data_IF_553778035496
#
_entry.id   IF_553778035496
#
_cell.length_a   1.000
_cell.length_b   1.000
_cell.length_c   1.000
_cell.angle_alpha   90.00
_cell.angle_beta   90.00
_cell.angle_gamma   90.00
#
_symmetry.space_group_name_H-M   'P 1'
#
loop_
_entity.id
_entity.type
_entity.pdbx_description
1 polymer ?
#
# COMPACT_ATOMS: atom_id res chain seq x y z
N UNK A 1 -8.03 -66.74 83.46
CA UNK A 1 -6.79 -67.58 83.70
C UNK A 1 -5.33 -65.76 83.47
N UNK A 2 -5.03 -65.57 84.55
CA UNK A 2 -3.48 -65.13 84.72
C UNK A 2 -3.51 -64.02 84.41
N UNK A 3 -3.35 -62.75 84.90
CA UNK A 3 -2.05 -61.67 85.48
C UNK A 3 -0.86 -62.10 84.53
N UNK A 4 0.16 -61.25 84.18
CA UNK A 4 0.56 -60.20 84.78
C UNK A 4 1.75 -59.66 83.91
N UNK A 5 2.19 -58.01 84.54
CA UNK A 5 3.42 -57.16 83.75
C UNK A 5 3.07 -55.51 83.96
N UNK A 6 3.00 -55.45 85.04
CA UNK A 6 3.18 -53.41 84.53
C UNK A 6 4.50 -53.41 84.99
N UNK A 7 4.99 -52.05 84.52
CA UNK A 7 6.19 -51.73 84.20
C UNK A 7 6.29 -50.53 82.69
N UNK A 8 6.46 -49.10 83.35
CA UNK A 8 6.81 -47.96 84.02
C UNK A 8 6.62 -46.54 82.96
N UNK A 9 6.55 -45.57 84.16
CA UNK A 9 6.31 -44.32 83.38
C UNK A 9 7.58 -43.39 82.98
N UNK A 10 7.37 -43.21 81.68
CA UNK A 10 8.59 -42.25 80.98
C UNK A 10 7.44 -41.07 80.75
N UNK A 11 8.46 -39.97 81.13
CA UNK A 11 8.35 -38.92 81.33
C UNK A 11 7.59 -37.89 80.31
N UNK A 12 7.14 -37.22 79.96
CA UNK A 12 6.55 -37.01 78.74
C UNK A 12 7.34 -35.00 79.24
N UNK A 13 8.71 -34.94 78.60
CA UNK A 13 9.21 -33.96 78.42
C UNK A 13 8.86 -32.78 77.51
N UNK A 14 8.19 -31.67 78.22
CA UNK A 14 7.23 -30.30 77.54
C UNK A 14 8.70 -30.05 76.76
N UNK A 15 8.57 -30.06 75.30
CA UNK A 15 9.76 -29.13 74.49
C UNK A 15 9.46 -28.05 74.99
N UNK A 16 10.84 -27.14 75.39
CA UNK A 16 10.74 -26.17 75.63
C UNK A 16 10.72 -24.80 74.05
N UNK A 17 10.09 -23.71 74.46
CA UNK A 17 9.95 -22.81 73.07
C UNK A 17 11.74 -22.70 72.15
N UNK A 18 11.79 -23.24 71.41
CA UNK A 18 12.59 -23.57 70.19
C UNK A 18 13.14 -21.67 69.80
N UNK A 19 14.48 -21.11 70.11
CA UNK A 19 14.11 -19.90 70.15
C UNK A 19 14.69 -19.72 69.07
N UNK A 20 13.61 -19.24 68.22
CA UNK A 20 14.41 -18.44 66.53
C UNK A 20 15.54 -17.96 66.48
N UNK A 21 16.20 -18.24 66.04
CA UNK A 21 17.58 -17.61 65.73
C UNK A 21 17.81 -16.59 64.76
N UNK A 22 18.44 -15.80 65.17
CA UNK A 22 18.83 -14.38 64.88
C UNK A 22 18.39 -14.33 63.24
N UNK A 23 19.18 -14.91 62.33
CA UNK A 23 19.00 -15.37 60.83
C UNK A 23 16.83 -15.39 60.61
N UNK A 24 16.60 -16.29 61.41
CA UNK A 24 15.27 -16.22 60.80
C UNK A 24 14.05 -14.87 61.56
N UNK A 25 14.53 -14.41 62.34
CA UNK A 25 14.15 -12.82 63.09
C UNK A 25 14.36 -12.36 61.69
N UNK A 26 15.75 -11.87 61.61
CA UNK A 26 15.92 -11.00 59.93
C UNK A 26 15.34 -11.39 58.79
N UNK A 27 15.40 -12.68 58.43
CA UNK A 27 14.84 -13.38 57.31
C UNK A 27 12.68 -12.90 57.42
N UNK A 28 12.35 -12.79 58.79
CA UNK A 28 10.96 -12.57 58.52
C UNK A 28 10.70 -10.76 58.78
N UNK A 29 11.51 -10.51 59.37
CA UNK A 29 11.52 -8.53 58.74
C UNK A 29 11.52 -8.28 57.55
N UNK A 30 12.44 -8.81 56.69
CA UNK A 30 12.76 -8.65 55.45
C UNK A 30 11.20 -9.08 54.51
N UNK A 31 10.94 -10.40 54.54
CA UNK A 31 9.75 -10.94 53.96
C UNK A 31 8.41 -10.10 54.67
N UNK A 32 8.34 -9.86 55.28
CA UNK A 32 7.27 -8.59 55.97
C UNK A 32 7.57 -7.24 55.22
N UNK A 33 8.51 -6.77 55.26
CA UNK A 33 9.26 -5.57 54.58
C UNK A 33 8.66 -5.31 52.84
N UNK A 34 8.98 -6.89 52.10
CA UNK A 34 8.68 -7.17 50.92
C UNK A 34 7.10 -7.26 50.55
N UNK A 35 6.41 -8.01 51.50
CA UNK A 35 4.84 -7.98 51.57
C UNK A 35 4.32 -6.33 51.54
N UNK A 36 5.11 -5.45 52.05
CA UNK A 36 4.11 -4.28 52.38
C UNK A 36 4.69 -3.59 50.76
N UNK A 37 5.91 -3.62 50.86
CA UNK A 37 6.55 -3.05 49.38
C UNK A 37 5.30 -3.71 48.45
N UNK A 38 5.34 -4.75 47.97
CA UNK A 38 4.31 -5.73 47.29
C UNK A 38 2.77 -5.06 47.16
N UNK A 39 2.35 -5.35 48.26
CA UNK A 39 0.76 -3.96 48.77
C UNK A 39 1.32 -2.73 48.31
N UNK A 40 2.22 -1.97 48.63
CA UNK A 40 1.98 -0.52 47.59
C UNK A 40 2.40 -0.69 46.61
N UNK A 41 2.63 -1.41 45.52
CA UNK A 41 3.12 -1.22 44.25
C UNK A 41 1.62 -2.03 43.46
N UNK A 42 0.96 -2.93 44.20
CA UNK A 42 -0.35 -3.37 43.80
C UNK A 42 -1.45 -2.48 43.76
N UNK A 43 -1.91 -1.49 44.94
CA UNK A 43 -2.39 -0.65 45.16
C UNK A 43 -2.28 0.59 43.91
N UNK A 44 -0.99 0.78 43.75
CA UNK A 44 -0.59 1.74 42.56
C UNK A 44 -0.95 1.55 41.02
N UNK A 45 -0.48 0.22 40.88
CA UNK A 45 -1.01 -0.19 39.58
C UNK A 45 -2.63 -0.79 39.48
N UNK A 46 -3.45 -0.74 40.78
CA UNK A 46 -5.37 -0.98 40.65
C UNK A 46 -5.70 0.50 40.49
N UNK A 47 -4.59 1.64 40.97
CA UNK A 47 -5.06 2.72 40.60
C UNK A 47 -4.96 3.61 39.50
N UNK A 48 -3.77 3.05 38.68
CA UNK A 48 -3.51 3.01 37.16
C UNK A 48 -4.66 2.23 36.50
N UNK A 49 -4.35 1.51 36.83
CA UNK A 49 -5.77 0.51 36.15
C UNK A 49 -7.31 1.14 36.40
N UNK A 50 -7.76 1.64 37.05
CA UNK A 50 -8.92 2.29 37.44
C UNK A 50 -8.94 3.48 36.41
N UNK A 51 -7.55 4.50 36.54
CA UNK A 51 -8.18 5.78 35.37
C UNK A 51 -7.73 5.27 34.16
N UNK A 52 -6.76 4.42 33.71
CA UNK A 52 -6.98 4.09 32.48
C UNK A 52 -8.40 3.77 31.55
N UNK A 53 -8.65 2.78 32.64
CA UNK A 53 -9.97 2.31 32.55
C UNK A 53 -11.42 3.72 32.21
N UNK A 54 -11.82 4.27 33.18
CA UNK A 54 -12.32 5.75 32.87
C UNK A 54 -11.75 6.67 31.23
N UNK A 55 -10.11 6.80 31.44
CA UNK A 55 -10.23 7.44 29.85
C UNK A 55 -10.38 6.86 29.26
N UNK A 56 -10.67 5.36 28.97
CA UNK A 56 -11.04 4.74 27.83
C UNK A 56 -12.55 4.73 27.60
N UNK A 57 -13.13 4.92 28.71
CA UNK A 57 -14.41 5.22 28.80
C UNK A 57 -14.62 6.70 28.16
N UNK A 58 -14.21 7.75 28.35
CA UNK A 58 -14.37 8.63 27.98
C UNK A 58 -13.89 9.11 26.36
N UNK A 59 -12.74 8.05 25.88
CA UNK A 59 -12.62 8.12 24.55
C UNK A 59 -13.58 7.74 23.76
N UNK A 60 -14.97 6.54 24.46
CA UNK A 60 -15.35 6.14 24.05
C UNK A 60 -16.91 6.78 23.87
N UNK A 61 -17.04 7.37 24.67
CA UNK A 61 -18.21 8.26 24.71
C UNK A 61 -17.54 9.25 24.01
N UNK A 62 -17.21 9.93 23.68
CA UNK A 62 -16.69 10.95 22.67
C UNK A 62 -16.70 11.04 21.27
N UNK A 63 -16.06 9.43 21.27
CA UNK A 63 -15.92 9.09 19.38
C UNK A 63 -17.37 8.62 18.88
N UNK A 64 -18.89 7.91 20.02
CA UNK A 64 -19.35 8.20 20.13
C UNK A 64 -20.72 9.43 19.64
N UNK A 65 -19.91 10.24 20.51
CA UNK A 65 -20.73 11.57 20.36
C UNK A 65 -20.35 12.47 18.19
N UNK A 66 -18.70 12.11 18.56
CA UNK A 66 -18.72 12.40 17.30
C UNK A 66 -18.97 11.55 16.49
N UNK A 67 -19.27 10.24 16.02
CA UNK A 67 -20.21 9.57 15.40
C UNK A 67 -21.47 10.34 15.35
N UNK A 68 -22.25 10.60 16.22
CA UNK A 68 -24.09 10.60 16.02
C UNK A 68 -23.73 12.61 15.44
N UNK A 69 -22.62 13.36 15.82
CA UNK A 69 -22.87 14.52 15.23
C UNK A 69 -22.24 14.33 13.63
N UNK A 70 -21.47 13.29 13.38
CA UNK A 70 -21.43 13.01 11.86
C UNK A 70 -22.76 12.43 11.14
N UNK A 71 -23.18 11.52 12.07
CA UNK A 71 -24.69 11.12 11.53
C UNK A 71 -25.45 12.33 11.48
N UNK A 72 -25.60 12.95 11.56
CA UNK A 72 -26.40 14.48 11.71
C UNK A 72 -26.23 15.29 10.42
N UNK A 73 -24.92 15.39 10.38
CA UNK A 73 -24.49 15.78 9.11
C UNK A 73 -25.06 15.26 7.61
N UNK A 74 -24.39 14.21 7.87
CA UNK A 74 -25.10 12.82 7.13
C UNK A 74 -26.48 12.93 6.15
N UNK A 75 -27.69 13.95 7.09
CA UNK A 75 -29.15 14.42 6.42
C UNK A 75 -28.67 15.47 5.08
N UNK A 76 -27.61 15.75 5.10
CA UNK A 76 -27.66 16.74 3.73
C UNK A 76 -26.28 16.09 2.95
N UNK A 77 -26.16 15.09 3.23
CA UNK A 77 -25.50 13.86 2.31
C UNK A 77 -25.88 12.70 1.82
N UNK A 78 -27.02 12.57 1.15
CA UNK A 78 -27.21 11.28 0.60
C UNK A 78 -26.97 11.36 -0.57
N UNK A 79 -25.99 10.37 -0.37
CA UNK A 79 -24.98 9.28 -1.26
C UNK A 79 -23.78 9.01 -1.32
N UNK A 80 -23.35 8.47 -0.08
CA UNK A 80 -21.43 8.30 -0.04
C UNK A 80 -21.38 7.12 0.50
N UNK A 81 -22.26 5.80 1.09
CA UNK A 81 -21.82 4.71 1.92
C UNK A 81 -20.71 3.78 1.30
N UNK A 82 -21.11 3.86 -0.15
CA UNK A 82 -20.14 2.45 -1.00
C UNK A 82 -18.60 3.09 -1.87
N UNK A 83 -19.44 4.15 -2.53
CA UNK A 83 -19.02 4.79 -3.65
C UNK A 83 -17.02 5.46 -3.08
N UNK A 84 -17.84 6.06 -1.98
CA UNK A 84 -16.44 6.75 -1.18
C UNK A 84 -15.41 5.76 -1.19
N UNK A 85 -15.58 4.97 -0.70
CA UNK A 85 -14.17 3.62 -0.19
C UNK A 85 -13.64 2.88 -1.63
N UNK A 86 -14.62 3.06 -2.58
CA UNK A 86 -14.10 2.46 -4.08
C UNK A 86 -12.70 3.50 -4.22
N UNK A 87 -11.44 2.52 -4.56
CA UNK A 87 -10.19 3.25 -5.03
C UNK A 87 -9.71 2.68 -6.58
N UNK A 88 -10.39 1.44 -6.78
CA UNK A 88 -10.42 0.77 -8.29
C UNK A 88 -11.41 0.41 -8.81
N UNK A 89 -11.34 1.05 -10.43
CA UNK A 89 -12.60 0.69 -11.33
C UNK A 89 -11.98 0.11 -12.93
N UNK A 90 -12.37 -0.82 -12.65
CA UNK A 90 -12.08 -1.73 -13.95
C UNK A 90 -13.19 -1.69 -14.87
N UNK A 91 -13.42 -0.99 -15.96
CA UNK A 91 -14.19 -1.33 -17.16
C UNK A 91 -13.70 -2.58 -18.01
N UNK A 92 -14.79 -3.67 -17.91
CA UNK A 92 -13.82 -4.73 -19.29
C UNK A 92 -14.99 -4.36 -21.07
N UNK A 93 -13.82 -4.08 -21.73
CA UNK A 93 -14.44 -4.43 -23.30
C UNK A 93 -14.55 -5.54 -23.66
N UNK A 94 -15.77 -6.54 -23.69
CA UNK A 94 -15.78 -7.71 -24.65
C UNK A 94 -16.35 -7.48 -25.92
N UNK A 95 -15.52 -8.21 -27.00
CA UNK A 95 -15.51 -8.29 -28.40
C UNK A 95 -14.53 -7.46 -29.02
N UNK A 96 -13.57 -7.22 -28.26
CA UNK A 96 -12.59 -6.35 -28.57
C UNK A 96 -11.92 -5.99 -29.85
N UNK A 97 -11.36 -7.20 -30.54
CA UNK A 97 -11.23 -7.57 -31.98
C UNK A 97 -11.97 -6.67 -32.88
N UNK A 98 -13.57 -7.36 -32.89
CA UNK A 98 -14.26 -6.60 -33.59
C UNK A 98 -14.63 -4.78 -33.59
N UNK A 99 -14.32 -4.61 -32.29
CA UNK A 99 -14.74 -3.49 -31.90
C UNK A 99 -13.40 -2.46 -32.72
N UNK A 100 -11.90 -3.04 -31.85
CA UNK A 100 -10.70 -2.40 -32.92
C UNK A 100 -10.65 -2.39 -34.52
N UNK A 101 -11.22 -3.51 -35.03
CA UNK A 101 -11.49 -3.35 -36.27
C UNK A 101 -12.12 -2.17 -36.74
N UNK A 102 -13.47 -2.23 -36.59
CA UNK A 102 -14.01 -0.90 -36.86
C UNK A 102 -13.56 0.41 -36.53
N UNK A 103 -13.04 0.63 -35.37
CA UNK A 103 -12.59 2.26 -34.65
C UNK A 103 -11.12 2.44 -35.95
N UNK A 104 -11.41 3.79 -35.98
CA UNK A 104 -10.28 4.28 -36.51
C UNK A 104 -9.01 5.04 -36.00
N UNK A 105 -8.08 5.44 -36.20
CA UNK A 105 -7.15 6.46 -35.41
C UNK A 105 -8.02 7.53 -34.52
N UNK A 106 -8.37 8.55 -34.09
CA UNK A 106 -8.46 9.21 -32.81
C UNK A 106 -10.29 9.02 -32.83
N UNK A 107 -10.56 7.81 -32.94
CA UNK A 107 -12.03 7.94 -32.64
C UNK A 107 -12.11 6.59 -30.89
N UNK A 108 -12.67 7.54 -29.83
CA UNK A 108 -12.78 6.72 -28.90
C UNK A 108 -14.10 5.49 -28.59
N UNK A 109 -13.93 4.88 -27.65
CA UNK A 109 -15.05 4.08 -26.58
C UNK A 109 -14.81 5.04 -25.58
N UNK A 110 -16.23 4.76 -24.82
CA UNK A 110 -16.56 5.74 -23.55
C UNK A 110 -16.94 4.47 -22.63
N UNK A 111 -16.93 4.22 -21.23
CA UNK A 111 -16.94 3.67 -20.21
C UNK A 111 -18.75 4.49 -19.82
N UNK A 112 -19.50 3.28 -19.35
CA UNK A 112 -20.46 4.12 -18.58
C UNK A 112 -20.04 5.09 -17.71
N UNK A 113 -20.68 5.72 -17.24
CA UNK A 113 -20.73 6.88 -16.21
C UNK A 113 -20.42 6.05 -14.51
N UNK A 114 -19.79 6.36 -13.87
CA UNK A 114 -19.54 5.59 -12.76
C UNK A 114 -18.97 6.92 -11.11
N UNK A 115 -19.18 6.17 -9.84
CA UNK A 115 -19.06 6.61 -9.22
C UNK A 115 -17.56 6.21 -8.46
N UNK A 116 -16.56 6.76 -7.83
CA UNK A 116 -15.62 6.27 -7.02
C UNK A 116 -14.48 7.25 -6.31
N UNK A 117 -14.33 6.99 -5.22
CA UNK A 117 -13.44 7.54 -4.19
C UNK A 117 -13.95 8.79 -3.96
N UNK A 118 -15.77 8.61 -4.10
CA UNK A 118 -16.67 10.02 -3.18
C UNK A 118 -17.07 10.37 -4.35
N UNK A 119 -16.41 10.83 -5.57
CA UNK A 119 -16.48 11.37 -6.80
C UNK A 119 -17.74 10.84 -7.38
N UNK A 120 -18.71 11.89 -8.26
CA UNK A 120 -19.90 11.03 -9.07
C UNK A 120 -19.37 11.66 -10.28
N UNK A 121 -20.08 10.73 -11.35
CA UNK A 121 -20.25 10.95 -13.04
C UNK A 121 -18.97 10.92 -13.62
N UNK A 122 -18.01 10.16 -12.97
CA UNK A 122 -16.50 9.86 -13.62
C UNK A 122 -17.23 9.32 -14.78
N UNK A 123 -16.10 9.22 -15.69
CA UNK A 123 -15.84 8.43 -17.06
C UNK A 123 -14.29 8.16 -17.62
N UNK A 124 -14.14 6.63 -18.45
CA UNK A 124 -13.14 6.53 -18.76
C UNK A 124 -13.60 6.77 -20.35
N UNK A 125 -12.24 7.24 -21.07
CA UNK A 125 -12.59 7.58 -22.68
C UNK A 125 -11.38 7.03 -23.14
N UNK A 126 -11.06 5.76 -24.03
CA UNK A 126 -10.42 4.81 -24.02
C UNK A 126 -10.21 5.22 -26.14
N UNK A 127 -8.84 4.96 -26.81
CA UNK A 127 -8.61 4.96 -27.60
C UNK A 127 -7.69 4.17 -28.20
N UNK A 128 -8.64 2.68 -28.68
CA UNK A 128 -7.57 1.38 -29.18
C UNK A 128 -6.62 2.12 -30.29
N UNK A 129 -6.65 2.59 -30.79
CA UNK A 129 -5.88 3.11 -31.94
C UNK A 129 -5.16 4.48 -31.76
N UNK A 130 -4.82 5.16 -30.12
CA UNK A 130 -4.42 6.24 -29.96
C UNK A 130 -5.46 7.19 -30.56
N UNK A 131 -5.43 8.54 -29.94
CA UNK A 131 -5.38 10.07 -30.26
C UNK A 131 -4.86 10.36 -31.17
N UNK A 132 -5.42 11.30 -32.09
CA UNK A 132 -4.68 11.98 -33.55
C UNK A 132 -3.03 12.29 -33.11
N UNK A 133 -2.99 12.63 -31.83
CA UNK A 133 -1.57 12.98 -31.33
C UNK A 133 -1.06 12.15 -31.12
N UNK A 134 -1.48 10.81 -31.03
CA UNK A 134 -0.63 9.66 -30.53
C UNK A 134 0.58 9.47 -31.64
N UNK A 135 2.04 9.64 -30.94
CA UNK A 135 2.85 9.45 -32.26
C UNK A 135 3.56 8.26 -32.11
N UNK A 136 2.89 7.19 -31.54
CA UNK A 136 3.51 5.28 -31.58
C UNK A 136 2.38 4.59 -32.30
N UNK A 137 3.14 4.35 -33.47
CA UNK A 137 2.10 3.32 -34.14
C UNK A 137 1.79 2.27 -33.15
N UNK A 138 0.12 1.61 -33.08
CA UNK A 138 -0.10 0.98 -32.05
C UNK A 138 -0.54 0.95 -30.93
N UNK A 139 0.23 2.25 -30.48
CA UNK A 139 -0.26 2.68 -28.88
C UNK A 139 -1.63 2.99 -28.84
N UNK A 140 -2.24 2.95 -27.72
CA UNK A 140 -3.64 3.28 -27.77
C UNK A 140 -3.46 4.62 -26.54
N UNK A 141 -4.81 5.32 -26.23
CA UNK A 141 -5.05 6.56 -25.59
C UNK A 141 -5.84 6.02 -24.68
N UNK A 142 -5.52 6.64 -23.04
CA UNK A 142 -6.80 6.58 -21.92
C UNK A 142 -6.89 7.78 -21.15
N UNK A 143 -7.86 8.37 -20.57
CA UNK A 143 -8.25 9.33 -19.72
C UNK A 143 -9.22 9.10 -18.98
N UNK A 144 -9.05 9.85 -17.85
CA UNK A 144 -10.15 9.97 -17.01
C UNK A 144 -10.82 11.68 -16.83
N UNK A 145 -12.27 11.55 -17.10
CA UNK A 145 -13.39 12.52 -16.97
C UNK A 145 -13.76 12.23 -15.46
N UNK A 146 -13.62 13.99 -15.21
CA UNK A 146 -13.97 14.09 -13.56
C UNK A 146 -14.63 15.22 -13.95
N UNK A 147 -15.93 15.29 -13.16
CA UNK A 147 -16.54 16.66 -13.03
C UNK A 147 -15.17 17.98 -12.08
N UNK A 148 -15.78 19.02 -12.53
CA UNK A 148 -15.03 20.18 -11.02
C UNK A 148 -14.98 20.20 -9.96
N UNK A 149 -13.78 20.61 -9.47
CA UNK A 149 -13.70 20.95 -8.38
C UNK A 149 -13.02 20.01 -7.61
N UNK A 150 -11.95 19.35 -7.91
CA UNK A 150 -11.57 18.12 -7.52
C UNK A 150 -9.76 18.59 -8.49
N UNK A 151 -8.68 17.46 -6.66
CA UNK A 151 -7.43 17.47 -7.46
C UNK A 151 -7.30 15.74 -7.04
N UNK A 152 -7.27 15.36 -7.59
CA UNK A 152 -7.07 13.92 -7.87
C UNK A 152 -5.80 13.41 -7.99
N UNK A 153 -5.06 12.56 -7.31
CA UNK A 153 -3.78 11.27 -7.64
C UNK A 153 -4.24 9.97 -7.98
N UNK A 154 -3.62 9.79 -9.14
CA UNK A 154 -4.50 8.57 -9.99
C UNK A 154 -3.20 7.53 -10.70
N UNK A 155 -3.69 6.34 -10.98
CA UNK A 155 -3.05 5.74 -11.58
C UNK A 155 -4.38 5.34 -12.97
N UNK A 156 -3.79 5.34 -13.97
CA UNK A 156 -4.53 4.58 -15.02
C UNK A 156 -4.09 3.26 -15.48
N UNK A 157 -4.64 2.36 -16.25
CA UNK A 157 -3.99 1.13 -16.46
C UNK A 157 -4.48 0.63 -17.82
N UNK A 158 -4.12 -0.30 -18.68
CA UNK A 158 -4.96 -1.14 -19.67
C UNK A 158 -4.03 -2.33 -19.57
N UNK A 159 -4.99 -2.87 -19.37
CA UNK A 159 -4.81 -4.50 -19.20
C UNK A 159 -4.24 -4.66 -18.20
N UNK A 160 -2.77 -5.25 -17.99
CA UNK A 160 -1.56 -5.40 -17.25
C UNK A 160 -0.69 -4.15 -17.11
N UNK A 161 -0.62 -3.47 -17.69
CA UNK A 161 0.20 -1.97 -17.97
C UNK A 161 -0.45 -1.11 -17.44
N UNK A 162 0.46 -0.54 -16.51
CA UNK A 162 0.09 0.33 -15.46
C UNK A 162 0.93 1.86 -15.90
N UNK A 163 0.60 3.37 -16.03
CA UNK A 163 1.57 4.15 -16.36
C UNK A 163 2.19 5.06 -14.69
N UNK A 164 2.75 6.07 -14.40
CA UNK A 164 3.29 6.55 -13.91
C UNK A 164 1.94 7.09 -12.70
N UNK A 165 1.94 7.15 -11.90
CA UNK A 165 0.67 8.26 -10.84
C UNK A 165 0.55 9.80 -11.45
N UNK A 166 -0.26 9.75 -11.55
CA UNK A 166 -0.93 11.51 -12.23
C UNK A 166 -1.52 12.43 -11.16
N UNK A 167 -1.26 13.35 -11.50
CA UNK A 167 -2.23 14.38 -10.06
C UNK A 167 -2.58 15.81 -11.14
N UNK A 168 -3.61 15.68 -11.15
CA UNK A 168 -4.29 17.08 -11.85
C UNK A 168 -5.28 17.35 -11.06
N UNK A 169 -5.73 18.59 -11.74
CA UNK A 169 -6.47 19.52 -11.01
C UNK A 169 -7.60 19.45 -11.92
N UNK A 170 -8.99 19.21 -11.69
CA UNK A 170 -10.39 19.57 -12.63
C UNK A 170 -10.66 20.33 -12.18
N UNK A 171 -10.67 21.62 -12.91
CA UNK A 171 -11.71 22.92 -12.71
C UNK A 171 -13.00 22.72 -13.40
N UNK A 172 -12.72 22.27 -14.45
CA UNK A 172 -13.45 21.82 -15.64
C UNK A 172 -14.57 20.21 -15.73
N UNK A 173 -14.89 19.91 -16.59
CA UNK A 173 -15.25 18.34 -16.99
C UNK A 173 -14.08 18.01 -17.91
N UNK A 174 -13.13 17.73 -17.79
CA UNK A 174 -12.06 17.67 -18.77
C UNK A 174 -11.81 16.15 -18.58
N UNK A 175 -10.85 15.30 -19.54
CA UNK A 175 -10.13 14.16 -19.81
C UNK A 175 -8.83 14.57 -19.54
N UNK A 176 -8.41 14.01 -18.20
CA UNK A 176 -6.80 14.03 -18.31
C UNK A 176 -6.14 12.35 -18.51
N UNK A 177 -5.26 12.05 -18.66
CA UNK A 177 -4.38 10.78 -19.35
C UNK A 177 -3.61 11.07 -20.32
N UNK A 178 -3.30 10.06 -20.90
CA UNK A 178 -1.93 9.95 -21.91
C UNK A 178 -2.52 9.43 -23.54
N UNK A 179 -2.34 10.39 -24.19
CA UNK A 179 -1.59 10.12 -25.67
C UNK A 179 -1.20 8.78 -26.10
N UNK A 180 -0.43 8.83 -25.65
CA UNK A 180 0.67 7.62 -25.55
C UNK A 180 1.00 6.36 -24.76
N UNK A 181 -0.53 6.26 -24.51
CA UNK A 181 -0.37 5.15 -22.99
C UNK A 181 0.38 3.88 -22.84
N UNK A 182 0.11 2.81 -24.00
CA UNK A 182 1.07 1.80 -24.19
C UNK A 182 1.07 1.09 -25.46
N UNK A 183 1.68 0.06 -26.05
CA UNK A 183 1.03 -0.95 -27.08
C UNK A 183 0.35 -1.55 -26.55
N UNK A 184 -1.47 -1.83 -27.38
CA UNK A 184 -2.19 -2.21 -27.21
C UNK A 184 -2.14 -4.18 -27.13
N UNK A 185 -1.38 -4.46 -27.92
CA UNK A 185 -1.52 -5.86 -28.30
C UNK A 185 -1.47 -6.75 -27.34
N UNK A 186 -0.14 -6.39 -26.34
CA UNK A 186 -0.24 -7.33 -25.16
C UNK A 186 -1.17 -7.42 -24.09
N UNK A 187 -1.98 -6.24 -24.03
CA UNK A 187 -2.73 -6.20 -22.80
C UNK A 187 -3.87 -6.94 -23.32
N UNK A 188 -4.38 -7.27 -24.36
CA UNK A 188 -5.41 -7.91 -24.88
C UNK A 188 -5.75 -9.09 -24.65
N UNK A 189 -6.30 -9.72 -23.98
CA UNK A 189 -7.15 -10.96 -23.67
C UNK A 189 -7.52 -11.81 -24.64
N UNK A 190 -6.68 -12.07 -25.59
CA UNK A 190 -7.48 -13.38 -26.27
C UNK A 190 -7.74 -14.67 -26.06
N UNK A 191 -7.83 -15.12 -25.12
CA UNK A 191 -8.74 -15.97 -24.53
C UNK A 191 -10.45 -15.50 -24.68
N UNK A 192 -10.38 -14.45 -24.15
CA UNK A 192 -12.28 -13.46 -23.86
C UNK A 192 -12.45 -12.93 -24.91
N UNK A 193 -11.11 -12.58 -26.18
CA UNK A 193 -11.74 -11.22 -26.56
C UNK A 193 -12.12 -9.93 -26.14
N UNK A 194 -10.91 -9.90 -25.19
CA UNK A 194 -11.58 -8.55 -24.12
C UNK A 194 -10.49 -7.70 -24.19
N UNK A 195 -10.84 -6.94 -23.45
CA UNK A 195 -9.29 -5.69 -22.84
C UNK A 195 -9.99 -5.05 -21.63
N UNK A 196 -9.26 -4.51 -20.90
CA UNK A 196 -9.75 -4.67 -19.22
C UNK A 196 -8.85 -3.04 -19.06
N UNK A 197 -9.67 -1.81 -18.78
CA UNK A 197 -9.00 -0.54 -18.55
C UNK A 197 -9.75 0.10 -17.42
N UNK A 198 -8.67 0.77 -17.07
CA UNK A 198 -8.85 1.18 -15.45
C UNK A 198 -8.48 2.41 -14.34
N UNK A 199 -8.75 2.55 -13.19
CA UNK A 199 -8.41 3.67 -12.76
C UNK A 199 -8.14 3.25 -11.70
N UNK A 200 -6.82 3.54 -10.35
CA UNK A 200 -6.39 3.50 -9.34
C UNK A 200 -6.88 5.25 -8.63
N UNK A 201 -7.79 5.27 -7.78
CA UNK A 201 -7.72 6.38 -6.88
C UNK A 201 -6.47 6.26 -6.13
N UNK A 202 -5.78 6.97 -5.86
CA UNK A 202 -4.60 7.32 -4.76
C UNK A 202 -4.56 7.98 -4.08
N UNK A 203 -5.18 9.37 -4.41
CA UNK A 203 -6.03 10.52 -3.40
C UNK A 203 -6.49 11.61 -4.59
N UNK A 204 -7.76 12.10 -3.26
CA UNK A 204 -8.85 12.74 -3.64
C UNK A 204 -8.98 14.07 -2.40
N UNK A 205 -8.70 14.73 -3.70
CA UNK A 205 -9.04 15.76 -1.94
C UNK A 205 -10.10 17.05 -2.84
N UNK A 206 -11.12 17.41 -2.13
CA UNK A 206 -12.26 18.10 -3.05
C UNK A 206 -12.04 19.78 -1.83
N UNK A 207 -12.46 20.73 -3.17
CA UNK A 207 -12.27 22.30 -2.38
C UNK A 207 -14.09 22.34 -2.13
N UNK A 208 -14.77 21.85 -1.25
CA UNK A 208 -15.91 22.43 -1.22
C UNK A 208 -16.02 23.84 -0.34
N UNK A 209 -16.63 24.65 -1.51
CA UNK A 209 -17.03 26.00 -0.73
C UNK A 209 -17.96 26.09 0.20
N UNK A 210 -17.77 25.74 1.71
CA UNK A 210 -19.13 25.73 2.29
C UNK A 210 -19.36 27.66 2.36
N UNK A 211 -20.74 27.56 2.25
CA UNK A 211 -21.48 29.06 2.45
C UNK A 211 -21.25 30.02 3.34
N UNK A 212 -20.25 29.93 4.71
CA UNK A 212 -19.66 30.44 5.93
C UNK A 212 -18.60 31.75 5.41
N UNK A 213 -18.80 32.55 5.05
CA UNK A 213 -17.60 33.23 5.45
C UNK A 213 -16.08 33.05 5.04
N UNK A 214 -15.54 32.44 3.99
CA UNK A 214 -14.17 32.63 3.24
C UNK A 214 -13.83 31.66 3.59
N UNK A 215 -14.32 30.66 4.32
CA UNK A 215 -13.82 29.20 4.77
C UNK A 215 -13.47 28.18 3.64
N UNK A 216 -12.85 27.79 3.28
CA UNK A 216 -12.55 26.62 2.57
C UNK A 216 -12.07 25.42 3.14
N UNK A 217 -12.92 24.47 3.22
CA UNK A 217 -12.34 23.21 3.78
C UNK A 217 -12.12 22.05 2.39
N UNK A 218 -10.68 21.47 3.06
CA UNK A 218 -10.00 20.55 2.37
C UNK A 218 -10.58 19.50 2.94
N UNK A 219 -11.38 18.27 2.24
CA UNK A 219 -11.61 17.06 3.08
C UNK A 219 -10.94 15.89 2.63
N UNK A 220 -9.83 15.26 3.05
CA UNK A 220 -9.34 13.98 3.02
C UNK A 220 -9.97 13.23 3.80
N UNK A 221 -10.62 11.69 2.75
CA UNK A 221 -11.76 10.86 3.37
C UNK A 221 -10.97 10.36 4.80
N UNK A 222 -11.19 10.54 6.42
CA UNK A 222 -10.79 9.07 7.27
C UNK A 222 -10.08 8.12 6.94
N UNK A 223 -11.14 7.63 6.13
CA UNK A 223 -10.86 5.78 5.20
C UNK A 223 -9.55 6.19 4.39
N UNK A 224 -8.92 7.42 3.80
CA UNK A 224 -8.12 7.31 3.21
C UNK A 224 -6.62 7.40 4.14
N UNK A 225 -7.33 8.18 4.99
CA UNK A 225 -5.90 8.32 6.01
C UNK A 225 -5.42 7.16 6.69
N UNK A 226 -6.64 6.17 7.06
CA UNK A 226 -6.35 5.01 7.91
C UNK A 226 -5.97 3.59 6.74
N UNK A 227 -5.97 4.06 5.84
CA UNK A 227 -6.18 3.00 4.63
C UNK A 227 -4.68 2.81 4.72
N UNK A 228 -3.70 4.15 4.22
CA UNK A 228 -2.24 4.62 4.36
C UNK A 228 -1.47 4.35 5.67
N UNK A 229 -1.71 4.92 6.79
CA UNK A 229 -1.31 4.45 8.08
C UNK A 229 -1.49 2.43 8.37
N UNK A 230 -2.71 2.07 7.65
CA UNK A 230 -2.54 0.80 7.75
C UNK A 230 -1.52 -0.38 6.94
N UNK A 231 -1.74 0.15 6.06
CA UNK A 231 -0.78 -0.41 4.82
C UNK A 231 0.85 -0.34 5.03
N UNK A 232 1.44 0.90 6.01
CA UNK A 232 2.51 1.30 6.40
C UNK A 232 2.63 0.30 8.03
N UNK A 233 1.94 -0.01 8.41
CA UNK A 233 1.77 -1.18 9.52
C UNK A 233 2.29 -2.56 9.25
N UNK A 234 0.90 -2.64 8.08
CA UNK A 234 1.05 -4.29 7.51
C UNK A 234 2.71 -4.61 6.63
N UNK A 235 3.16 -3.76 6.08
CA UNK A 235 4.16 -3.93 5.30
C UNK A 235 5.38 -3.38 5.63
N UNK A 236 5.88 -3.14 7.22
CA UNK A 236 6.73 -2.58 8.04
C UNK A 236 7.82 -3.64 7.96
N UNK A 237 7.64 -4.88 7.72
CA UNK A 237 7.87 -6.03 7.60
C UNK A 237 8.68 -6.42 6.21
N UNK A 238 8.14 -5.99 5.09
CA UNK A 238 8.24 -6.37 3.95
C UNK A 238 9.65 -5.77 3.33
N UNK A 239 10.42 -6.82 3.26
CA UNK A 239 12.26 -6.42 2.73
C UNK A 239 12.10 -6.72 1.26
N UNK A 240 11.55 -7.35 0.38
CA UNK A 240 11.63 -8.25 -1.05
C UNK A 240 10.29 -7.42 -1.39
N UNK A 241 10.34 -6.79 -2.71
CA UNK A 241 9.11 -6.76 -3.41
C UNK A 241 9.58 -6.95 -4.92
N UNK A 242 8.69 -7.88 -5.33
CA UNK A 242 8.37 -8.34 -6.93
C UNK A 242 7.85 -8.09 -7.60
N UNK A 243 7.63 -8.08 -8.89
CA UNK A 243 6.80 -7.39 -10.12
C UNK A 243 6.91 -8.45 -11.06
N UNK A 244 6.05 -9.41 -11.31
CA UNK A 244 5.86 -10.29 -12.14
C UNK A 244 5.52 -8.98 -13.85
N UNK A 245 6.05 -8.99 -14.37
CA UNK A 245 6.08 -8.07 -15.92
C UNK A 245 5.66 -9.71 -17.01
N UNK A 246 4.62 -10.18 -17.69
CA UNK A 246 4.24 -10.72 -18.49
C UNK A 246 4.33 -10.25 -19.78
N UNK A 247 3.90 -11.48 -20.79
CA UNK A 247 4.10 -11.33 -22.26
C UNK A 247 5.57 -10.36 -22.52
N UNK A 248 6.55 -10.42 -21.79
CA UNK A 248 7.89 -9.35 -22.31
C UNK A 248 8.32 -9.66 -23.15
N UNK A 249 8.36 -10.91 -24.09
CA UNK A 249 8.85 -10.89 -25.37
C UNK A 249 8.31 -9.71 -26.07
N UNK A 250 6.85 -10.27 -26.28
CA UNK A 250 6.20 -8.73 -27.23
C UNK A 250 6.22 -7.98 -26.56
N UNK A 251 6.25 -7.52 -24.99
CA UNK A 251 6.24 -6.15 -25.02
C UNK A 251 7.73 -5.38 -25.53
N UNK A 252 9.24 -6.48 -25.16
CA UNK A 252 10.22 -6.08 -26.18
C UNK A 252 10.06 -5.52 -27.73
N UNK A 253 9.27 -6.23 -28.76
CA UNK A 253 9.13 -5.85 -29.88
C UNK A 253 8.54 -4.34 -30.14
N UNK A 254 7.60 -4.83 -28.67
CA UNK A 254 6.42 -2.90 -29.55
C UNK A 254 7.31 -1.57 -28.47
N UNK A 255 7.85 -1.56 -27.37
CA UNK A 255 8.03 -0.93 -26.93
C UNK A 255 9.54 0.00 -27.50
N UNK A 256 9.41 0.80 -28.06
CA UNK A 256 11.10 1.49 -28.23
C UNK A 256 11.44 2.51 -27.19
N UNK A 257 12.87 2.19 -27.23
CA UNK A 257 13.62 2.66 -26.42
C UNK A 257 13.47 3.98 -25.92
N UNK A 258 13.48 4.12 -24.52
CA UNK A 258 12.48 5.40 -23.85
C UNK A 258 11.28 5.35 -23.09
N UNK A 259 10.78 4.13 -23.55
CA UNK A 259 9.51 4.14 -22.87
C UNK A 259 9.64 3.05 -21.53
N UNK A 260 8.79 3.47 -20.84
CA UNK A 260 9.29 2.71 -19.40
C UNK A 260 7.19 2.00 -18.74
N UNK A 261 7.61 1.01 -18.14
CA UNK A 261 6.58 0.42 -17.54
C UNK A 261 6.47 0.35 -16.45
N UNK A 262 5.38 0.56 -15.32
CA UNK A 262 5.24 0.59 -14.25
C UNK A 262 4.91 0.01 -13.09
N UNK A 263 5.32 0.12 -12.02
CA UNK A 263 4.73 -0.87 -10.79
C UNK A 263 3.15 -0.37 -10.28
N UNK A 264 2.39 -1.40 -9.56
CA UNK A 264 1.61 -0.42 -9.23
C UNK A 264 2.46 0.51 -7.61
N UNK A 265 1.68 1.37 -6.74
CA UNK A 265 2.12 2.21 -6.01
C UNK A 265 2.35 1.03 -4.53
N UNK A 266 3.10 0.74 -4.03
CA UNK A 266 3.37 -0.45 -2.80
C UNK A 266 3.82 0.84 -1.73
N UNK A 267 4.29 -0.09 -0.61
CA UNK A 267 4.53 0.04 1.04
C UNK A 267 5.18 -1.00 1.05
N UNK A 268 6.64 -0.99 1.27
CA UNK A 268 7.72 -1.41 1.69
C UNK A 268 8.26 -1.29 2.98
N UNK A 269 9.21 -1.66 4.16
CA UNK A 269 10.19 -1.53 4.72
C UNK A 269 9.88 -0.21 5.83
N UNK A 270 8.04 -0.09 5.83
CA UNK A 270 8.06 0.68 6.73
C UNK A 270 7.60 2.20 5.34
N UNK A 271 8.22 2.53 4.65
CA UNK A 271 8.40 3.18 3.37
C UNK A 271 6.72 3.45 2.44
N UNK A 272 6.07 4.05 2.45
CA UNK A 272 4.68 4.89 1.31
C UNK A 272 5.59 5.04 0.06
N UNK A 273 4.57 4.79 -0.61
CA UNK A 273 4.11 5.46 -2.04
C UNK A 273 5.93 5.61 -2.66
N UNK A 274 6.03 3.91 -2.85
CA UNK A 274 7.35 3.39 -3.56
C UNK A 274 6.66 2.82 -4.95
N UNK A 275 7.23 3.25 -6.08
CA UNK A 275 7.21 2.83 -7.26
C UNK A 275 8.08 2.47 -8.12
N UNK A 276 8.24 1.08 -8.68
CA UNK A 276 9.55 1.06 -9.32
C UNK A 276 8.64 0.87 -10.98
N UNK A 277 10.10 1.77 -11.75
CA UNK A 277 9.82 2.28 -13.38
C UNK A 277 11.00 1.61 -14.17
N UNK A 278 10.72 0.40 -14.78
CA UNK A 278 11.22 -0.43 -15.73
C UNK A 278 11.00 0.11 -17.24
N UNK A 279 12.61 0.12 -17.59
CA UNK A 279 12.60 0.82 -19.04
C UNK A 279 12.97 -1.10 -20.05
N UNK A 280 12.44 -1.37 -20.27
CA UNK A 280 12.54 -3.20 -21.16
C UNK A 280 13.85 -2.91 -22.16
N UNK A 281 13.64 -1.82 -23.05
CA UNK A 281 14.59 -1.66 -24.11
C UNK A 281 15.44 -0.30 -23.62
N UNK A 282 15.72 0.05 -22.67
CA UNK A 282 16.75 0.76 -21.64
C UNK A 282 15.99 2.49 -21.90
N UNK A 283 16.61 3.30 -20.96
CA UNK A 283 15.63 4.39 -20.87
C UNK A 283 17.10 5.47 -22.13
N UNK A 284 16.23 7.03 -22.34
CA UNK A 284 17.29 7.38 -23.21
C UNK A 284 18.63 7.71 -22.11
N UNK A 285 19.31 7.30 -21.17
CA UNK A 285 20.10 7.13 -20.68
C UNK A 285 21.01 6.31 -21.17
N UNK A 286 20.33 4.93 -21.46
CA UNK A 286 21.27 3.67 -21.55
C UNK A 286 21.73 3.84 -22.51
N UNK A 287 23.52 3.49 -22.75
CA UNK A 287 24.23 3.91 -23.19
C UNK A 287 24.69 2.21 -24.28
N UNK A 288 24.50 1.25 -24.01
CA UNK A 288 24.34 0.14 -24.12
C UNK A 288 23.23 -0.77 -24.61
N UNK A 289 23.45 -1.44 -26.00
CA UNK A 289 22.44 -1.88 -27.00
C UNK A 289 21.89 -3.21 -26.07
N UNK A 290 20.38 -3.38 -26.38
CA UNK A 290 20.23 -4.23 -25.65
C UNK A 290 19.89 -4.20 -24.21
N UNK A 291 20.37 -3.20 -23.64
CA UNK A 291 20.43 -3.63 -21.87
C UNK A 291 18.73 -2.47 -21.62
N UNK A 292 18.41 -3.12 -20.33
CA UNK A 292 17.25 -2.62 -19.93
C UNK A 292 17.55 -1.41 -19.08
N UNK A 293 16.99 -0.09 -18.48
CA UNK A 293 16.90 0.48 -17.23
C UNK A 293 15.92 0.37 -16.44
N UNK A 294 16.61 0.32 -15.42
CA UNK A 294 15.42 0.25 -13.77
C UNK A 294 15.80 1.03 -12.69
N UNK A 295 14.59 2.12 -12.46
CA UNK A 295 14.77 2.70 -11.74
C UNK A 295 13.62 2.47 -10.00
N UNK A 296 13.77 3.19 -9.45
CA UNK A 296 12.99 3.67 -7.91
C UNK A 296 12.13 4.87 -7.77
N UNK A 297 11.72 5.12 -7.46
CA UNK A 297 11.15 6.10 -7.44
C UNK A 297 10.12 6.30 -5.80
N UNK A 298 10.55 7.52 -4.91
CA UNK A 298 10.52 7.16 -2.84
C UNK A 298 9.28 8.60 -3.09
N UNK A 299 8.72 9.23 -2.53
CA UNK A 299 8.96 10.71 -1.50
C UNK A 299 9.91 11.34 -1.21
N UNK A 300 9.88 12.22 -1.18
CA UNK A 300 11.10 13.07 -0.55
C UNK A 300 11.48 13.44 0.91
N UNK A 301 12.97 13.08 0.89
CA UNK A 301 13.23 12.80 2.31
C UNK A 301 13.63 11.47 2.71
N UNK A 302 13.07 10.51 2.22
CA UNK A 302 13.42 9.32 2.27
C UNK A 302 14.61 8.70 1.77
N UNK A 303 15.29 7.97 2.92
CA UNK A 303 16.21 7.12 2.41
C UNK A 303 16.66 5.82 2.79
N UNK A 304 17.37 4.78 1.99
CA UNK A 304 17.27 3.50 2.07
C UNK A 304 18.55 2.85 1.73
N UNK A 305 18.82 1.71 1.81
CA UNK A 305 19.68 0.74 1.89
C UNK A 305 18.94 -0.50 0.47
N UNK A 306 19.24 -0.43 -0.44
CA UNK A 306 18.70 -0.97 -1.87
C UNK A 306 19.51 -2.05 -2.40
N UNK A 307 18.95 -3.46 -3.02
CA UNK A 307 19.36 -3.91 -4.39
C UNK A 307 17.92 -3.90 -4.80
N UNK A 308 18.38 -3.88 -6.09
CA UNK A 308 17.63 -3.56 -7.52
C UNK A 308 17.98 -5.23 -7.81
N UNK A 309 16.81 -5.85 -8.44
CA UNK A 309 16.91 -6.74 -9.05
C UNK A 309 15.88 -7.28 -10.79
N UNK A 310 16.52 -7.57 -12.17
CA UNK A 310 15.85 -8.08 -13.28
C UNK A 310 16.12 -9.59 -12.99
N UNK A 311 14.70 -10.37 -13.27
CA UNK A 311 14.97 -12.27 -13.22
C UNK A 311 16.57 -12.58 -12.41
N UNK A 312 17.54 -13.00 -12.79
CA UNK A 312 18.57 -13.40 -11.77
C UNK A 312 19.90 -12.45 -11.69
N UNK A 313 19.89 -10.93 -12.12
CA UNK A 313 20.89 -10.19 -12.14
C UNK A 313 20.33 -9.25 -10.72
N UNK A 314 20.90 -9.42 -9.94
CA UNK A 314 21.32 -8.10 -8.71
C UNK A 314 22.34 -7.19 -8.71
N UNK A 315 21.85 -6.00 -8.40
CA UNK A 315 22.30 -4.51 -8.32
C UNK A 315 22.28 -4.26 -6.92
N UNK A 316 23.66 -3.90 -6.16
CA UNK A 316 23.84 -3.68 -4.90
C UNK A 316 24.49 -4.30 -3.97
N UNK A 317 24.34 -3.68 -2.71
CA UNK A 317 23.54 -2.55 -2.21
C UNK A 317 23.89 -1.23 -2.59
N UNK A 318 22.98 -0.36 -2.98
CA UNK A 318 23.07 1.26 -3.00
C UNK A 318 22.21 1.99 -1.64
N UNK A 319 23.18 2.25 -1.47
CA UNK A 319 22.73 3.41 -0.56
C UNK A 319 22.20 4.46 -1.29
N UNK A 320 20.77 5.07 -0.83
CA UNK A 320 20.06 6.06 -1.65
C UNK A 320 19.39 7.32 -0.86
N UNK A 321 18.97 8.45 -1.40
CA UNK A 321 18.22 9.56 -0.71
C UNK A 321 17.70 10.15 -2.05
N UNK A 322 16.45 9.95 -1.42
CA UNK A 322 15.24 10.74 -2.21
C UNK A 322 15.00 12.47 -1.87
N UNK A 323 16.24 13.23 -2.58
CA UNK A 323 15.77 14.92 -2.47
C UNK A 323 14.72 15.16 -3.47
N UNK A 324 14.35 14.69 -4.39
CA UNK A 324 13.18 15.17 -5.50
C UNK A 324 12.78 13.90 -5.53
N UNK A 325 11.56 13.81 -6.59
CA UNK A 325 10.95 13.14 -7.19
C UNK A 325 11.36 12.22 -8.34
N UNK A 326 12.83 12.43 -8.09
CA UNK A 326 13.18 12.21 -9.25
C UNK A 326 13.94 10.70 -9.17
N UNK A 327 13.38 9.55 -10.07
CA UNK A 327 13.82 7.79 -9.65
C UNK A 327 15.58 7.53 -9.37
N UNK A 328 15.76 6.98 -8.63
CA UNK A 328 16.91 6.38 -8.65
C UNK A 328 17.20 5.31 -8.78
N UNK A 329 18.28 4.89 -9.81
CA UNK A 329 18.53 3.45 -10.61
C UNK A 329 19.65 3.85 -11.50
N UNK A 330 19.39 2.40 -12.21
CA UNK A 330 20.81 2.33 -13.38
C UNK A 330 20.38 2.01 -14.80
N UNK A 331 21.03 3.06 -15.86
CA UNK A 331 20.29 3.07 -17.17
C UNK A 331 20.54 2.12 -17.44
N UNK A 332 22.08 1.49 -17.55
CA UNK A 332 22.49 0.00 -18.16
C UNK A 332 22.51 -0.89 -17.15
N UNK A 333 21.25 -1.64 -16.64
CA UNK A 333 21.29 -2.90 -15.78
C UNK A 333 21.48 -3.95 -16.07
N UNK A 334 20.80 -4.68 -17.16
CA UNK A 334 21.34 -6.17 -18.05
C UNK A 334 20.17 -6.05 -19.30
N UNK A 335 21.28 -7.12 -20.32
CA UNK A 335 20.34 -7.70 -21.31
C UNK A 335 19.26 -8.35 -20.59
N UNK A 336 18.11 -8.29 -21.25
CA UNK A 336 16.76 -8.60 -20.85
C UNK A 336 16.37 -10.14 -21.57
N UNK A 337 17.22 -10.12 -22.22
CA UNK A 337 17.32 -12.02 -22.97
C UNK A 337 17.41 -12.72 -22.26
N UNK A 338 18.66 -12.71 -21.23
CA UNK A 338 18.95 -13.77 -20.83
C UNK A 338 18.43 -14.04 -19.33
N UNK A 339 17.39 -12.67 -18.92
CA UNK A 339 16.63 -12.84 -17.44
C UNK A 339 15.14 -13.37 -17.59
N UNK A 340 14.54 -13.38 -19.18
CA UNK A 340 13.15 -14.50 -19.41
C UNK A 340 13.43 -15.36 -18.78
N UNK A 341 11.99 -15.91 -17.84
CA UNK A 341 11.38 -16.97 -17.62
C UNK A 341 10.79 -17.39 -19.01
N UNK A 342 11.39 -18.57 -19.38
CA UNK A 342 10.97 -19.60 -20.87
C UNK A 342 9.42 -19.90 -20.66
N UNK A 343 9.22 -19.93 -19.43
CA UNK A 343 8.17 -21.12 -19.52
C UNK A 343 7.07 -20.17 -19.10
N UNK A 344 6.89 -19.05 -19.27
CA UNK A 344 5.96 -18.10 -19.15
C UNK A 344 6.05 -17.06 -20.12
N UNK A 345 6.98 -16.87 -20.23
CA UNK A 345 7.17 -15.60 -21.04
C UNK A 345 7.15 -14.02 -20.37
N UNK A 346 7.86 -14.18 -18.88
CA UNK A 346 7.56 -13.70 -18.05
C UNK A 346 9.18 -12.84 -17.83
N UNK A 347 8.63 -11.78 -16.64
CA UNK A 347 10.29 -11.09 -16.58
C UNK A 347 9.95 -10.79 -14.86
N UNK A 348 10.47 -11.03 -13.91
CA UNK A 348 10.57 -10.69 -12.39
C UNK A 348 11.25 -9.84 -12.39
N UNK A 349 10.94 -8.25 -11.93
CA UNK A 349 11.76 -7.39 -11.79
C UNK A 349 11.56 -6.86 -10.13
N UNK A 350 12.35 -6.26 -8.96
CA UNK A 350 12.43 -5.94 -7.61
C UNK A 350 13.13 -5.53 -7.23
N UNK A 351 12.54 -5.03 -5.78
CA UNK A 351 13.60 -4.21 -4.73
C UNK A 351 13.99 -5.37 -3.44
N UNK A 352 14.81 -5.30 -2.94
CA UNK A 352 15.29 -5.83 -1.71
C UNK A 352 16.03 -4.58 -0.78
N UNK A 353 14.99 -4.48 0.40
CA UNK A 353 14.77 -3.99 1.33
C UNK A 353 16.35 -4.23 2.94
N UNK A 354 17.19 -3.27 2.98
CA UNK A 354 18.11 -4.05 3.86
C UNK A 354 17.70 -3.89 5.53
N UNK A 355 18.30 -4.28 6.16
CA UNK A 355 17.56 -3.85 7.38
C UNK A 355 16.21 -4.38 7.88
N UNK A 356 15.19 -4.91 7.31
CA UNK A 356 14.06 -4.96 7.57
C UNK A 356 13.98 -6.71 7.66
N UNK A 357 13.17 -7.31 8.43
CA UNK A 357 12.52 -8.79 8.75
C UNK A 357 12.18 -9.53 7.47
N UNK A 358 12.12 -10.68 7.05
CA UNK A 358 12.45 -11.73 5.77
C UNK A 358 10.76 -11.78 5.41
N UNK A 359 10.00 -10.94 4.88
CA UNK A 359 8.73 -10.55 4.21
C UNK A 359 9.05 -10.11 2.91
N UNK A 360 8.40 -11.06 1.93
CA UNK A 360 8.18 -10.62 0.47
C UNK A 360 6.66 -10.03 0.02
N UNK A 361 6.32 -8.95 -0.67
CA UNK A 361 5.28 -8.74 -1.39
C UNK A 361 5.52 -9.15 -2.66
N UNK A 362 4.34 -9.56 -3.80
CA UNK A 362 4.42 -9.61 -4.77
C UNK A 362 3.66 -8.66 -5.55
N UNK A 363 4.03 -8.05 -6.57
CA UNK A 363 2.86 -7.33 -7.46
C UNK A 363 2.95 -8.01 -8.74
N UNK A 364 1.84 -8.06 -9.50
CA UNK A 364 1.35 -8.45 -10.67
C UNK A 364 0.99 -7.71 -11.72
N UNK A 365 1.59 -7.59 -12.84
CA UNK A 365 1.03 -7.04 -13.51
C UNK A 365 -0.21 -7.49 -14.63
#
# INVERSE_FOLDING_TARGET
>A
LKSSGWGGPLAVGNPGPLAMSADTVALQSRVHELESQLSVQENQHTRELRRLEEEVQELRRLAHELEEQNRSLDVVGRKSGADSFMRRVEWTISGFSAKEGELSKGQSLWSPKFNAAGMEALQLEFFPKGREKTTHEGFCSLFLWCPSGARIKYQLWVGSFLRAPDEDEYTGRIGHGHSNFCPISPEIDRTNDSIKVGVDFLEVSREETVNSRGLQLISTSLASMVAREAAVLQNSSVSKVEWKINKISERLEKFPKGSSMWSSVFTAGGIREILMEFYPNGSTNTTKDGFCAFYIRCPEGVSMIVTLFVGKVRKGPIKTTFDTLTGKGLPDFCLVQDEIEQSDDSLTVGIELQNQPNKTLSLES
#
